data_IF_762159835819
#
_entry.id   IF_762159835819
#
_cell.length_a   1.000
_cell.length_b   1.000
_cell.length_c   1.000
_cell.angle_alpha   90.00
_cell.angle_beta   90.00
_cell.angle_gamma   90.00
#
_symmetry.space_group_name_H-M   'P 1'
#
loop_
_entity.id
_entity.type
_entity.pdbx_description
1 polymer ?
#
# COMPACT_ATOMS: atom_id res chain seq x y z
N UNK A 1 -29.21 0.51 -5.52
CA UNK A 1 -29.41 1.16 -6.03
C UNK A 1 -27.35 1.55 -6.60
N UNK A 2 -27.32 0.87 -8.12
CA UNK A 2 -25.80 1.11 -8.83
C UNK A 2 -25.84 2.40 -8.80
N UNK A 3 -24.98 3.11 -8.31
CA UNK A 3 -24.34 4.44 -8.46
C UNK A 3 -24.14 5.05 -9.73
N UNK A 4 -23.83 6.02 -10.12
CA UNK A 4 -23.00 5.96 -11.61
C UNK A 4 -21.82 5.79 -11.73
N UNK A 5 -21.61 5.29 -13.12
CA UNK A 5 -20.20 4.75 -13.07
C UNK A 5 -18.89 5.61 -12.48
N UNK A 6 -18.97 6.83 -12.82
CA UNK A 6 -17.96 7.63 -11.93
C UNK A 6 -17.83 7.83 -10.53
N UNK A 7 -19.30 7.37 -10.15
CA UNK A 7 -19.37 7.23 -8.52
C UNK A 7 -18.52 5.88 -8.27
N UNK A 8 -19.02 4.68 -8.92
CA UNK A 8 -18.29 3.38 -8.55
C UNK A 8 -16.94 3.51 -8.44
N UNK A 9 -16.50 3.96 -9.85
CA UNK A 9 -14.87 4.48 -9.87
C UNK A 9 -14.09 4.99 -8.78
N UNK A 10 -15.10 6.23 -8.07
CA UNK A 10 -14.52 7.30 -7.58
C UNK A 10 -14.81 6.28 -5.62
N UNK A 11 -15.70 5.33 -5.70
CA UNK A 11 -15.55 4.39 -4.44
C UNK A 11 -14.58 3.14 -4.48
N UNK A 12 -14.46 3.09 -5.48
CA UNK A 12 -13.10 1.82 -5.93
C UNK A 12 -11.55 2.70 -5.35
N UNK A 13 -11.27 3.80 -6.00
CA UNK A 13 -10.74 4.47 -5.76
C UNK A 13 -10.55 4.95 -4.17
N UNK A 14 -11.29 5.31 -3.83
CA UNK A 14 -10.99 5.21 -1.97
C UNK A 14 -10.87 3.91 -1.49
N UNK A 15 -11.55 2.40 -1.87
CA UNK A 15 -10.89 1.45 -1.22
C UNK A 15 -9.57 1.01 -1.26
N UNK A 16 -9.24 1.93 -2.87
CA UNK A 16 -7.42 1.29 -3.13
C UNK A 16 -6.87 2.68 -2.27
N UNK A 17 -7.02 3.66 -1.76
CA UNK A 17 -6.00 4.45 -0.40
C UNK A 17 -5.95 3.75 0.73
N UNK A 18 -7.40 3.33 1.14
CA UNK A 18 -7.59 2.62 2.25
C UNK A 18 -6.09 0.94 2.18
N UNK A 19 -6.37 0.63 1.23
CA UNK A 19 -5.60 -0.48 1.33
C UNK A 19 -3.72 -0.19 1.32
N UNK A 20 -4.07 1.46 0.43
CA UNK A 20 -2.43 1.94 0.49
C UNK A 20 -1.71 2.30 1.92
N UNK A 21 -2.61 2.81 2.38
CA UNK A 21 -2.70 3.20 3.59
C UNK A 21 -2.40 2.16 5.03
N UNK A 22 -3.10 1.12 4.17
CA UNK A 22 -3.04 -0.46 5.46
C UNK A 22 -1.49 -0.85 5.02
N UNK A 23 -1.13 -1.15 3.67
CA UNK A 23 0.46 -1.60 3.62
C UNK A 23 1.25 -0.30 4.00
N UNK A 24 1.63 0.52 4.22
CA UNK A 24 2.21 1.62 4.99
C UNK A 24 2.11 1.63 6.25
N UNK A 25 1.17 1.35 6.81
CA UNK A 25 1.20 1.06 8.64
C UNK A 25 1.77 -0.62 8.30
N UNK A 26 1.88 -1.49 7.73
CA UNK A 26 2.62 -2.70 7.63
C UNK A 26 3.94 -2.41 7.39
N UNK A 27 4.15 -1.58 6.70
CA UNK A 27 5.74 -1.19 6.64
C UNK A 27 6.19 -0.33 7.73
N UNK A 28 5.29 0.05 8.26
CA UNK A 28 5.70 0.72 9.71
C UNK A 28 6.13 -0.18 10.60
N UNK A 29 5.31 -0.98 10.99
CA UNK A 29 5.15 -2.49 11.69
C UNK A 29 6.61 -3.30 11.75
N UNK A 30 7.27 -3.56 10.46
CA UNK A 30 8.12 -4.01 9.94
C UNK A 30 9.31 -3.83 10.18
N UNK A 31 9.55 -2.48 9.71
CA UNK A 31 10.76 -1.27 10.56
C UNK A 31 10.89 -1.13 11.67
N UNK A 32 9.53 -1.66 12.57
CA UNK A 32 9.30 -1.53 13.94
C UNK A 32 10.18 -2.57 15.07
N UNK A 33 9.65 -3.90 14.29
CA UNK A 33 10.58 -4.86 14.18
C UNK A 33 11.82 -5.23 14.49
N UNK A 34 12.22 -4.49 13.91
CA UNK A 34 13.53 -4.27 13.60
C UNK A 34 14.44 -3.28 14.94
N UNK A 35 13.35 -2.99 15.05
CA UNK A 35 14.49 -1.80 16.36
C UNK A 35 13.88 -2.77 17.70
N UNK A 36 13.12 -3.72 17.42
CA UNK A 36 12.97 -4.22 19.35
C UNK A 36 14.33 -5.34 19.44
N UNK A 37 14.77 -5.42 20.66
CA UNK A 37 15.58 -6.28 21.12
C UNK A 37 15.17 -8.12 20.52
N UNK A 38 16.01 -8.57 19.91
CA UNK A 38 15.53 -10.23 19.48
C UNK A 38 15.98 -10.69 20.46
N UNK A 39 14.86 -11.85 20.97
CA UNK A 39 14.78 -12.46 22.01
C UNK A 39 15.92 -14.14 22.22
N UNK A 40 16.44 -14.39 21.30
CA UNK A 40 17.33 -15.19 20.92
C UNK A 40 18.55 -15.31 21.54
N UNK A 41 19.02 -14.73 22.19
CA UNK A 41 20.33 -14.38 23.02
C UNK A 41 21.74 -13.88 22.00
N UNK A 42 22.77 -14.32 22.74
CA UNK A 42 23.98 -13.94 22.44
C UNK A 42 25.23 -15.22 21.62
N UNK A 43 24.61 -16.78 21.25
CA UNK A 43 25.20 -17.72 20.81
C UNK A 43 25.11 -17.19 19.25
N UNK A 44 26.38 -17.49 18.83
CA UNK A 44 26.51 -17.46 17.10
C UNK A 44 25.44 -17.84 16.51
N UNK A 45 24.71 -19.59 17.13
CA UNK A 45 23.14 -19.69 16.56
C UNK A 45 22.36 -18.87 16.20
N UNK A 46 21.90 -18.20 17.64
CA UNK A 46 21.45 -17.00 17.68
C UNK A 46 21.27 -15.65 17.11
N UNK A 47 22.61 -15.29 16.89
CA UNK A 47 23.01 -14.25 16.06
C UNK A 47 22.74 -14.46 14.78
N UNK A 48 23.14 -15.27 13.97
CA UNK A 48 22.98 -15.84 12.90
C UNK A 48 21.03 -15.91 12.32
N UNK A 49 20.43 -16.69 13.61
CA UNK A 49 19.30 -16.58 13.56
C UNK A 49 18.34 -15.16 13.08
N UNK A 50 19.08 -13.89 14.00
CA UNK A 50 18.68 -12.66 14.42
C UNK A 50 18.75 -11.88 13.34
N UNK A 51 19.85 -12.43 12.47
CA UNK A 51 20.39 -11.37 11.09
C UNK A 51 19.43 -12.01 9.86
N UNK A 52 19.00 -12.89 10.06
CA UNK A 52 17.90 -13.62 8.81
C UNK A 52 16.49 -12.99 9.03
N UNK A 53 16.48 -12.86 10.35
CA UNK A 53 15.34 -12.01 11.05
C UNK A 53 14.95 -10.46 10.53
N UNK A 54 16.39 -10.09 11.24
CA UNK A 54 16.12 -8.53 10.00
C UNK A 54 15.84 -8.46 8.90
N UNK A 55 16.65 -9.50 8.12
CA UNK A 55 17.15 -9.24 6.37
C UNK A 55 15.42 -9.92 5.99
N UNK A 56 15.42 -10.28 6.87
CA UNK A 56 13.30 -10.74 6.22
C UNK A 56 12.41 -9.75 6.45
N UNK A 57 12.50 -8.75 8.04
CA UNK A 57 11.54 -7.86 8.21
C UNK A 57 11.66 -6.62 7.35
N UNK A 58 13.46 -6.87 6.74
CA UNK A 58 13.80 -5.81 5.65
C UNK A 58 13.69 -5.77 4.66
N UNK A 59 13.04 -7.04 4.33
CA UNK A 59 12.79 -7.40 2.52
C UNK A 59 10.92 -7.08 2.84
N UNK A 60 10.10 -7.45 3.57
CA UNK A 60 8.72 -6.86 4.10
C UNK A 60 8.34 -5.67 4.01
N UNK A 61 9.20 -4.86 4.38
CA UNK A 61 9.21 -3.29 4.95
C UNK A 61 9.38 -2.83 3.34
N UNK A 62 10.29 -2.72 2.64
CA UNK A 62 10.54 -2.31 0.66
C UNK A 62 8.92 -3.26 -0.04
N UNK A 63 8.78 -4.35 0.50
CA UNK A 63 7.98 -4.89 -0.49
C UNK A 63 6.10 -4.41 0.01
N UNK A 64 5.66 -4.02 1.42
CA UNK A 64 4.57 -3.35 2.01
C UNK A 64 5.13 -2.40 1.18
N UNK A 65 5.83 -1.24 1.39
CA UNK A 65 5.80 0.18 0.53
C UNK A 65 5.53 -0.18 -0.81
N UNK A 66 6.26 -0.74 -1.62
CA UNK A 66 5.95 -0.68 -3.34
C UNK A 66 4.30 -1.56 -3.72
N UNK A 67 3.97 -1.90 -2.64
CA UNK A 67 2.44 -2.46 -2.80
C UNK A 67 1.42 -1.33 -2.56
N UNK A 68 2.02 -0.79 -1.41
CA UNK A 68 1.48 0.77 -1.26
C UNK A 68 1.37 1.51 -2.26
N UNK A 69 2.81 2.06 -2.98
CA UNK A 69 2.61 2.93 -3.74
C UNK A 69 2.07 2.60 -4.89
N UNK A 70 2.08 1.22 -5.53
CA UNK A 70 1.48 1.05 -6.92
C UNK A 70 -0.64 0.93 -6.33
N UNK A 71 -0.57 0.70 -5.94
CA UNK A 71 -2.06 0.55 -4.65
C UNK A 71 -2.73 1.98 -5.10
N UNK A 72 -1.58 3.19 -4.73
CA UNK A 72 -2.00 4.64 -4.75
C UNK A 72 -2.18 4.73 -6.10
N UNK A 73 -1.22 4.68 -7.12
CA UNK A 73 -0.75 4.72 -7.97
C UNK A 73 -2.47 4.22 -9.03
N UNK A 74 -2.60 3.26 -8.89
CA UNK A 74 -4.46 2.81 -9.19
C UNK A 74 -5.04 3.45 -9.18
N UNK A 75 -5.43 3.88 -7.86
CA UNK A 75 -6.56 4.89 -7.03
C UNK A 75 -6.27 6.12 -8.06
N UNK A 76 -5.38 6.52 -8.00
CA UNK A 76 -5.11 7.65 -9.04
C UNK A 76 -5.79 7.32 -10.00
N UNK A 77 -5.36 6.29 -11.38
CA UNK A 77 -5.79 6.40 -12.90
C UNK A 77 -7.59 6.42 -12.38
N UNK A 78 -7.93 5.28 -11.50
CA UNK A 78 -9.07 5.30 -11.48
C UNK A 78 -10.43 6.56 -11.03
N UNK A 79 -9.93 7.76 -10.83
CA UNK A 79 -10.21 9.05 -10.07
C UNK A 79 -9.93 9.73 -11.50
N UNK A 80 -9.28 9.47 -12.20
CA UNK A 80 -8.59 10.43 -13.80
C UNK A 80 -9.80 10.01 -14.10
N UNK A 81 -9.86 8.47 -14.65
CA UNK A 81 -11.04 7.82 -15.30
C UNK A 81 -12.59 8.21 -14.85
N UNK A 82 -12.82 8.47 -13.99
CA UNK A 82 -13.89 9.09 -13.09
C UNK A 82 -14.10 10.62 -13.94
N UNK A 83 -13.24 10.86 -13.85
CA UNK A 83 -13.42 12.63 -14.34
C UNK A 83 -13.73 12.80 -15.12
N UNK A 84 -12.96 11.97 -16.25
CA UNK A 84 -12.42 12.01 -17.86
C UNK A 84 -14.34 11.56 -18.57
N UNK A 85 -14.70 10.85 -17.56
CA UNK A 85 -16.19 10.25 -18.40
C UNK A 85 -17.48 11.15 -17.62
N UNK A 86 -16.62 12.13 -16.56
CA UNK A 86 -18.14 13.74 -16.59
C UNK A 86 -18.01 14.35 -17.64
N UNK A 87 -17.68 14.80 -18.37
CA UNK A 87 -16.95 15.95 -19.00
C UNK A 87 -18.42 15.88 -20.00
N UNK A 88 -19.27 16.72 -20.13
CA UNK A 88 -20.23 16.77 -20.49
C UNK A 88 -19.97 17.24 -22.16
N UNK A 89 -20.30 16.69 -23.19
CA UNK A 89 -20.26 16.95 -24.64
C UNK A 89 -20.33 18.26 -24.86
N UNK A 90 -20.47 19.35 -24.63
CA UNK A 90 -20.51 20.46 -25.09
C UNK A 90 -19.88 20.35 -26.17
N UNK A 91 -20.97 20.33 -27.13
CA UNK A 91 -21.51 20.61 -29.09
C UNK A 91 -21.28 22.19 -28.77
N UNK A 92 -20.09 22.38 -29.70
CA UNK A 92 -20.09 23.53 -30.66
C UNK A 92 -21.72 23.79 -31.33
N UNK A 93 -21.94 24.72 -31.02
CA UNK A 93 -23.29 25.72 -31.96
C UNK A 93 -22.31 26.30 -32.51
#
# INVERSE_FOLDING_TARGET
MSGSTSERLRNAADALDRAAADADRAAGRFAQGRLEPTPWGISSPAREIAARWEAALAARDVDARVLGDATSDLAGELRMAAYGRARPATLPG
#
